data_IF_233648914422
#
_entry.id   IF_233648914422
#
_cell.length_a   1.000
_cell.length_b   1.000
_cell.length_c   1.000
_cell.angle_alpha   90.00
_cell.angle_beta   90.00
_cell.angle_gamma   90.00
#
_symmetry.space_group_name_H-M   'P 1'
#
loop_
_entity.id
_entity.type
_entity.pdbx_description
1 polymer ?
#
# COMPACT_ATOMS: atom_id res chain seq x y z
N UNK A 1 21.73 1.78 23.78
CA UNK A 1 21.38 0.59 22.95
C UNK A 1 20.57 1.72 21.58
N UNK A 2 21.13 0.40 20.63
CA UNK A 2 20.61 0.89 19.35
C UNK A 2 19.28 0.23 19.28
N UNK A 3 18.10 0.66 19.15
CA UNK A 3 16.50 0.82 18.96
C UNK A 3 16.70 0.29 17.31
N UNK A 4 16.23 -1.03 16.89
CA UNK A 4 15.88 -1.40 15.06
C UNK A 4 14.21 -0.74 15.56
N UNK A 5 13.90 0.36 14.99
CA UNK A 5 12.57 0.68 14.32
C UNK A 5 12.73 0.18 13.25
N UNK A 6 11.53 -0.18 12.63
CA UNK A 6 11.06 -1.03 11.31
C UNK A 6 10.55 -0.23 10.75
N UNK A 7 11.17 -0.21 9.45
CA UNK A 7 11.77 1.20 8.32
C UNK A 7 10.24 1.16 7.27
N UNK A 8 9.29 1.28 7.18
CA UNK A 8 8.33 1.26 5.98
C UNK A 8 8.64 2.26 4.71
N UNK A 9 8.76 1.57 3.89
CA UNK A 9 9.40 2.68 2.35
C UNK A 9 8.54 2.28 1.63
N UNK A 10 7.93 3.59 0.65
CA UNK A 10 7.36 3.79 -0.37
C UNK A 10 7.39 2.32 -1.31
N UNK A 11 6.66 1.94 -1.81
CA UNK A 11 6.10 0.62 -2.33
C UNK A 11 6.23 -0.67 -1.48
N UNK A 12 6.54 -0.58 -0.43
CA UNK A 12 6.24 -1.47 -0.11
C UNK A 12 5.00 -2.38 0.61
N UNK A 13 4.59 -3.27 0.32
CA UNK A 13 3.21 -4.39 0.67
C UNK A 13 3.05 -4.78 2.23
N UNK A 14 2.47 -4.90 2.70
CA UNK A 14 1.82 -4.80 4.56
C UNK A 14 0.87 -5.42 4.76
N UNK A 15 0.47 -6.58 5.21
CA UNK A 15 -0.58 -6.70 6.17
C UNK A 15 -1.30 -5.85 6.89
N UNK A 16 -2.24 -5.27 6.82
CA UNK A 16 -3.56 -4.60 7.59
C UNK A 16 -4.63 -4.81 8.02
N UNK A 17 -4.96 -4.91 9.46
CA UNK A 17 -5.92 -4.90 9.64
C UNK A 17 -7.43 -4.53 8.63
N UNK A 18 -8.61 -4.80 9.16
CA UNK A 18 -9.72 -4.44 7.62
C UNK A 18 -10.54 -4.46 8.82
N UNK A 19 -11.99 -3.20 9.44
CA UNK A 19 -11.90 -2.11 8.84
C UNK A 19 -10.24 -1.98 9.74
N UNK A 20 -9.45 -0.47 8.93
CA UNK A 20 -9.17 0.45 9.70
C UNK A 20 -8.93 0.74 10.92
N UNK A 21 -10.18 1.02 11.46
CA UNK A 21 -10.12 1.32 12.78
C UNK A 21 -10.14 0.70 13.93
N UNK A 22 -10.56 -1.13 13.70
CA UNK A 22 -10.62 -1.57 14.85
C UNK A 22 -9.47 -2.54 14.90
N UNK A 23 -8.62 -2.79 16.19
CA UNK A 23 -7.60 -3.31 16.13
C UNK A 23 -7.61 -4.66 16.09
N UNK A 24 -8.69 -5.27 16.77
CA UNK A 24 -9.33 -6.69 16.87
C UNK A 24 -9.85 -6.86 15.60
N UNK A 25 -9.46 -6.35 14.59
CA UNK A 25 -10.39 -6.78 13.09
C UNK A 25 -10.48 -8.05 12.83
N UNK A 26 -11.24 -8.89 12.38
CA UNK A 26 -11.36 -10.78 11.99
C UNK A 26 -10.05 -10.65 10.73
N UNK A 27 -10.43 -9.53 9.91
CA UNK A 27 -9.77 -9.44 8.34
C UNK A 27 -8.82 -8.83 8.36
N UNK A 28 -7.93 -9.24 7.59
CA UNK A 28 -6.83 -8.61 6.88
C UNK A 28 -6.40 -8.46 5.46
N UNK A 29 -6.03 -7.33 5.52
CA UNK A 29 -5.54 -7.13 3.70
C UNK A 29 -4.21 -6.63 3.55
N UNK A 30 -3.87 -7.04 2.40
CA UNK A 30 -2.76 -6.47 1.66
C UNK A 30 -2.83 -4.70 1.33
N UNK A 31 -1.56 -4.00 1.65
CA UNK A 31 -2.34 -2.56 1.37
C UNK A 31 -0.66 -2.51 1.02
N UNK A 32 -0.60 -0.79 -0.02
CA UNK A 32 0.70 -0.63 -0.83
C UNK A 32 0.71 0.78 -0.12
N UNK A 33 2.28 0.75 0.60
CA UNK A 33 2.43 2.35 1.06
C UNK A 33 2.88 2.86 0.11
N UNK A 34 2.52 3.79 0.27
CA UNK A 34 2.47 5.22 -1.23
C UNK A 34 3.67 6.34 -0.59
N UNK A 35 3.49 6.70 0.53
CA UNK A 35 4.13 7.89 1.35
C UNK A 35 5.43 7.19 1.45
N UNK A 36 6.78 8.76 1.23
CA UNK A 36 7.96 8.79 1.53
C UNK A 36 8.49 8.31 3.13
N UNK A 37 9.05 7.70 3.00
CA UNK A 37 10.00 7.18 4.51
C UNK A 37 10.76 8.24 4.80
N UNK A 38 11.54 8.78 4.01
CA UNK A 38 12.43 10.52 4.51
C UNK A 38 11.37 11.41 4.92
N UNK A 39 10.63 11.31 4.13
CA UNK A 39 9.57 12.73 3.94
C UNK A 39 8.74 12.72 4.98
N UNK A 40 7.93 11.41 5.52
CA UNK A 40 6.90 11.55 6.21
C UNK A 40 6.87 10.12 7.19
N UNK A 41 7.13 9.39 6.78
CA UNK A 41 6.34 7.83 7.77
C UNK A 41 7.69 8.09 8.84
N UNK A 42 8.92 8.40 9.04
CA UNK A 42 10.24 8.34 9.86
C UNK A 42 9.69 9.12 10.81
N UNK A 43 9.01 10.24 10.48
CA UNK A 43 8.65 11.10 11.28
C UNK A 43 7.61 11.14 11.92
N UNK A 44 6.23 10.83 11.86
CA UNK A 44 5.50 10.57 12.61
C UNK A 44 4.67 8.76 12.62
N UNK A 45 5.45 8.07 12.44
CA UNK A 45 5.44 6.71 12.77
C UNK A 45 4.17 5.79 12.25
N UNK A 46 3.66 6.60 10.72
CA UNK A 46 2.26 6.34 10.17
C UNK A 46 2.46 6.36 8.69
N UNK A 47 1.73 6.06 7.98
CA UNK A 47 2.24 5.62 6.33
C UNK A 47 0.86 6.13 5.91
N UNK A 48 0.59 6.43 4.71
CA UNK A 48 -0.61 6.68 3.59
C UNK A 48 -0.07 5.86 2.73
N UNK A 49 -1.30 4.27 2.48
CA UNK A 49 -1.51 3.66 1.72
C UNK A 49 -2.94 3.45 0.78
N UNK A 50 -2.71 2.52 -0.42
CA UNK A 50 -3.54 2.21 -1.22
C UNK A 50 -3.72 0.77 -0.58
N UNK A 51 -5.02 0.63 -1.37
CA UNK A 51 -6.07 -0.77 -0.71
C UNK A 51 -4.97 -1.86 -1.79
N UNK A 52 -4.74 -2.71 -1.69
CA UNK A 52 -4.75 -4.12 -2.48
C UNK A 52 -5.74 -4.98 -2.70
N UNK A 53 -6.69 -5.30 -3.74
CA UNK A 53 -7.83 -6.04 -3.64
C UNK A 53 -7.34 -7.19 -4.81
N UNK A 54 -8.31 -8.18 -4.44
CA UNK A 54 -8.31 -9.28 -5.29
C UNK A 54 -8.43 -8.87 -6.77
N UNK A 55 -8.34 -9.12 -7.98
CA UNK A 55 -8.33 -8.63 -9.46
C UNK A 55 -9.72 -9.13 -9.82
N UNK A 56 -10.57 -10.06 -9.12
CA UNK A 56 -12.13 -10.45 -9.13
C UNK A 56 -12.98 -9.52 -9.00
N UNK A 57 -12.03 -7.92 -8.16
CA UNK A 57 -13.64 -7.30 -7.70
C UNK A 57 -13.81 -6.24 -9.05
N UNK A 58 -14.74 -5.70 -9.04
CA UNK A 58 -15.21 -4.56 -10.07
C UNK A 58 -14.69 -3.97 -10.13
N UNK A 59 -13.73 -2.67 -11.49
CA UNK A 59 -12.72 -2.28 -11.42
C UNK A 59 -13.70 -0.44 -11.00
N UNK A 60 -12.26 -0.28 -10.34
CA UNK A 60 -12.83 1.50 -10.14
C UNK A 60 -11.74 2.66 -10.82
N UNK A 61 -12.15 3.54 -11.28
CA UNK A 61 -11.09 4.28 -11.98
C UNK A 61 -9.88 4.35 -11.20
N UNK A 62 -8.99 4.60 -12.52
CA UNK A 62 -7.20 4.99 -11.77
C UNK A 62 -6.79 3.59 -11.68
N UNK A 63 -7.64 2.11 -11.12
CA UNK A 63 -6.79 0.97 -10.54
C UNK A 63 -5.55 0.54 -11.33
N UNK A 64 -4.32 0.25 -10.90
CA UNK A 64 -3.61 -0.33 -11.11
C UNK A 64 -3.14 -1.87 -11.19
N UNK A 65 -3.32 -2.93 -12.21
CA UNK A 65 -3.05 -3.96 -11.90
C UNK A 65 -1.84 -4.22 -11.81
N UNK A 66 -1.28 -5.27 -10.78
CA UNK A 66 -0.07 -5.43 -10.58
C UNK A 66 -0.02 -7.03 -11.22
N UNK A 67 1.28 -6.90 -12.72
CA UNK A 67 1.52 -7.51 -13.39
C UNK A 67 2.79 -8.25 -13.35
N UNK A 68 3.56 -7.92 -11.98
CA UNK A 68 4.33 -8.90 -11.65
C UNK A 68 4.35 -9.22 -10.35
N UNK A 69 4.08 -10.57 -9.53
CA UNK A 69 3.63 -10.70 -8.43
C UNK A 69 5.31 -11.26 -7.89
N UNK A 70 5.89 -11.84 -8.32
CA UNK A 70 7.07 -11.98 -7.88
C UNK A 70 7.58 -10.59 -6.59
N UNK A 71 8.20 -11.03 -5.79
CA UNK A 71 8.87 -10.38 -4.61
C UNK A 71 7.74 -9.10 -3.98
N UNK A 72 6.43 -9.28 -4.45
CA UNK A 72 5.53 -8.70 -3.64
C UNK A 72 4.36 -9.37 -2.25
N UNK A 73 5.22 -10.93 -2.32
CA UNK A 73 4.19 -11.72 -1.30
C UNK A 73 2.35 -11.86 -1.13
N UNK A 74 2.15 -11.27 -2.58
CA UNK A 74 0.95 -11.45 -2.91
C UNK A 74 0.61 -13.19 -3.39
N UNK A 75 -0.54 -13.85 -2.69
CA UNK A 75 -0.30 -14.98 -3.52
C UNK A 75 -1.81 -15.44 -4.73
N UNK A 76 -2.14 -14.17 -5.03
CA UNK A 76 -3.53 -14.17 -6.82
C UNK A 76 -3.18 -12.89 -6.89
N UNK A 77 -3.51 -12.62 -8.61
CA UNK A 77 -3.83 -12.01 -9.46
C UNK A 77 -4.00 -10.49 -8.52
N UNK A 78 -3.78 -9.36 -8.43
CA UNK A 78 -4.52 -8.52 -7.19
C UNK A 78 -4.13 -7.34 -8.02
N UNK A 79 -4.65 -6.04 -8.11
CA UNK A 79 -5.00 -4.74 -8.52
C UNK A 79 -4.49 -3.80 -7.51
N UNK A 80 -3.93 -2.70 -7.35
CA UNK A 80 -3.79 -1.58 -6.29
C UNK A 80 -5.33 -0.95 -6.69
N UNK A 81 -5.69 -0.28 -5.61
CA UNK A 81 -7.20 0.85 -5.89
C UNK A 81 -6.86 2.12 -5.13
N UNK A 82 -6.96 2.86 -5.90
CA UNK A 82 -7.11 4.67 -5.23
C UNK A 82 -7.86 4.78 -3.64
N UNK A 83 -8.05 3.45 -3.10
CA UNK A 83 -8.74 3.72 -1.85
C UNK A 83 -7.99 4.01 -0.68
N UNK A 84 -7.54 5.17 -0.35
CA UNK A 84 -6.23 5.84 0.07
C UNK A 84 -6.83 5.86 1.81
N UNK A 85 -5.74 5.44 2.71
CA UNK A 85 -6.00 5.52 4.34
C UNK A 85 -4.58 6.00 4.70
N UNK A 86 -4.32 6.49 5.80
CA UNK A 86 -3.64 6.49 6.53
C UNK A 86 -3.19 6.17 8.03
N UNK A 87 -2.39 5.11 8.02
CA UNK A 87 -2.43 3.96 9.29
C UNK A 87 -1.38 4.17 9.72
N UNK A 88 -1.71 4.51 12.01
CA UNK A 88 -0.49 4.05 12.50
C UNK A 88 0.54 2.75 12.33
N UNK A 89 1.75 2.95 12.42
CA UNK A 89 2.64 1.50 11.54
C UNK A 89 2.53 0.27 12.94
N UNK A 90 1.91 0.85 14.84
CA UNK A 90 1.85 -0.17 15.17
C UNK A 90 0.85 -0.92 14.66
N UNK A 91 -0.25 -0.90 13.66
CA UNK A 91 -1.31 -1.47 13.63
C UNK A 91 -1.04 -2.53 12.26
N UNK A 92 0.54 -2.42 11.62
CA UNK A 92 0.89 -3.31 10.69
C UNK A 92 0.96 -4.35 11.29
N UNK A 93 0.51 -5.42 10.43
CA UNK A 93 0.10 -6.92 11.37
C UNK A 93 2.16 -7.58 10.51
N UNK A 94 1.64 -7.31 9.45
CA UNK A 94 3.52 -8.03 8.70
C UNK A 94 3.73 -7.09 7.04
N UNK A 95 5.26 -7.33 7.03
CA UNK A 95 5.62 -7.03 5.74
C UNK A 95 5.25 -8.17 5.00
N UNK A 96 4.91 -7.73 3.25
CA UNK A 96 4.56 -8.87 2.28
C UNK A 96 5.67 -8.72 1.39
N UNK A 97 5.54 -7.56 1.08
CA UNK A 97 7.11 -7.48 0.02
C UNK A 97 7.26 -6.65 -0.49
N UNK A 98 7.68 -6.25 -1.66
CA UNK A 98 7.46 -4.60 -2.33
C UNK A 98 7.09 -4.91 -3.60
N UNK A 99 6.48 -3.69 -4.28
CA UNK A 99 5.82 -3.46 -5.66
C UNK A 99 7.40 -3.42 -6.91
N UNK A 100 7.12 -4.29 -7.87
CA UNK A 100 8.26 -3.82 -9.26
C UNK A 100 8.42 -2.93 -9.94
N UNK A 101 9.20 -2.41 -10.03
CA UNK A 101 9.85 -1.36 -10.69
C UNK A 101 9.37 -1.01 -11.79
N UNK A 102 8.36 -1.50 -12.76
CA UNK A 102 7.42 -1.34 -13.82
C UNK A 102 6.05 -1.40 -13.26
N UNK A 103 5.74 -1.61 -12.21
CA UNK A 103 4.51 -1.54 -12.06
C UNK A 103 4.21 -0.20 -11.09
N UNK A 104 5.32 0.17 -10.07
CA UNK A 104 5.62 1.34 -9.37
C UNK A 104 5.13 2.60 -10.55
N UNK A 105 6.03 2.54 -11.67
CA UNK A 105 6.11 3.20 -12.81
C UNK A 105 4.51 3.66 -13.36
N UNK A 106 3.28 2.62 -13.53
CA UNK A 106 2.56 2.69 -13.88
C UNK A 106 1.63 3.27 -12.60
N UNK A 107 1.52 2.52 -11.22
CA UNK A 107 1.11 3.65 -10.35
C UNK A 107 0.93 4.78 -10.03
N UNK A 108 2.52 4.95 -10.46
CA UNK A 108 2.49 6.32 -10.42
C UNK A 108 2.19 7.77 -11.24
N UNK A 109 2.03 7.33 -12.29
CA UNK A 109 1.18 7.74 -13.56
C UNK A 109 -0.27 8.17 -12.96
N UNK A 110 -1.02 6.58 -12.46
CA UNK A 110 -2.14 6.55 -12.18
C UNK A 110 -2.79 7.61 -10.65
N UNK A 111 -1.72 7.49 -9.50
CA UNK A 111 -1.60 8.48 -8.45
C UNK A 111 -1.60 9.85 -8.96
N UNK A 112 -0.67 10.16 -9.79
CA UNK A 112 -0.79 11.43 -10.44
C UNK A 112 -2.13 11.96 -11.09
N UNK A 113 -2.53 10.93 -11.58
CA UNK A 113 -3.91 11.24 -12.19
C UNK A 113 -5.00 11.37 -11.54
N UNK A 114 -4.89 10.67 -9.85
CA UNK A 114 -5.95 11.10 -9.23
C UNK A 114 -6.13 12.24 -8.66
N UNK A 115 -5.02 13.16 -8.34
CA UNK A 115 -5.06 14.90 -7.76
C UNK A 115 -4.64 15.66 -9.27
N UNK A 116 -4.73 15.31 -10.28
CA UNK A 116 -4.54 16.38 -11.61
C UNK A 116 -5.79 16.94 -11.87
N UNK A 117 -5.83 18.03 -12.03
CA UNK A 117 -7.45 19.12 -12.65
C UNK A 117 -7.18 18.79 -14.11
N UNK A 118 -7.82 18.22 -14.74
CA UNK A 118 -7.25 18.50 -16.14
C UNK A 118 -8.52 19.57 -16.66
N UNK A 119 -7.71 20.14 -17.69
CA UNK A 119 -8.25 21.28 -18.01
C UNK A 119 -9.87 21.05 -19.59
#
# INVERSE_FOLDING_TARGET
MTRHIATYNRYDIVKVPFPFTERQANKHRPALIISSSKLFNSYIGHSVMAMVTSAKHSAWPLDTPINDLDGTGLPVSSIIRLKLFTLDHRLIISALGSLSDSDKTVFDKNLAALISDPN
#
